data_IF_743791911044
#
_entry.id   IF_743791911044
#
_cell.length_a   1.000
_cell.length_b   1.000
_cell.length_c   1.000
_cell.angle_alpha   90.00
_cell.angle_beta   90.00
_cell.angle_gamma   90.00
#
_symmetry.space_group_name_H-M   'P 1'
#
loop_
_entity.id
_entity.type
_entity.pdbx_description
1 polymer ?
#
# COMPACT_ATOMS: atom_id res chain seq x y z
N UNK A 1 26.13 5.43 -5.13
CA UNK A 1 24.78 5.42 -5.77
C UNK A 1 24.01 5.87 -4.21
N UNK A 2 22.93 6.80 -4.37
CA UNK A 2 21.92 6.85 -3.34
C UNK A 2 20.32 6.54 -4.32
N UNK A 3 19.82 6.22 -3.12
CA UNK A 3 18.44 5.29 -3.43
C UNK A 3 16.93 6.05 -2.77
N UNK A 4 16.14 6.39 -3.77
CA UNK A 4 15.36 6.91 -3.16
C UNK A 4 13.91 5.50 -3.21
N UNK A 5 13.38 5.28 -2.02
CA UNK A 5 12.08 3.63 -1.98
C UNK A 5 11.08 4.71 -1.79
N UNK A 6 10.19 4.48 -2.73
CA UNK A 6 8.83 5.41 -2.78
C UNK A 6 7.90 3.98 -2.84
N UNK A 7 7.36 3.67 -1.52
CA UNK A 7 6.54 2.40 -1.30
C UNK A 7 5.01 2.94 -1.56
N UNK A 8 3.91 3.08 -2.24
CA UNK A 8 2.60 2.87 -2.64
C UNK A 8 2.16 2.35 -1.30
N UNK A 9 1.26 2.77 -0.82
CA UNK A 9 0.45 2.08 0.27
C UNK A 9 -1.18 3.13 0.21
N UNK A 10 -2.21 2.28 1.24
CA UNK A 10 -3.59 3.22 0.94
C UNK A 10 -3.55 4.19 2.47
N UNK A 11 -4.26 5.09 2.27
CA UNK A 11 -4.90 5.91 3.58
C UNK A 11 -5.97 5.28 4.29
N UNK A 12 -6.83 4.54 3.83
CA UNK A 12 -7.69 3.60 4.25
C UNK A 12 -7.19 1.92 4.94
N UNK A 13 -8.14 1.22 6.11
CA UNK A 13 -7.56 0.25 6.36
C UNK A 13 -8.68 -1.11 5.18
N UNK A 14 -8.67 -2.17 6.02
CA UNK A 14 -9.62 -3.32 5.54
C UNK A 14 -9.27 -3.67 3.76
N UNK A 15 -8.26 -3.32 3.30
CA UNK A 15 -7.92 -3.84 2.10
C UNK A 15 -7.06 -5.04 2.00
N UNK A 16 -7.18 -6.18 2.77
CA UNK A 16 -6.20 -7.32 2.84
C UNK A 16 -4.54 -7.47 3.36
N UNK A 17 -4.14 -7.62 2.60
CA UNK A 17 -2.69 -7.87 3.07
C UNK A 17 -2.23 -6.97 1.71
N UNK A 18 -2.32 -6.10 1.09
CA UNK A 18 -2.05 -4.90 -0.12
C UNK A 18 -0.81 -4.41 0.47
N UNK A 19 -1.56 -3.37 1.77
CA UNK A 19 -0.13 -2.19 2.59
C UNK A 19 1.00 -3.00 3.10
N UNK A 20 0.88 -3.97 3.89
CA UNK A 20 1.92 -5.06 4.12
C UNK A 20 2.84 -5.59 3.12
N UNK A 21 2.35 -5.80 1.82
CA UNK A 21 3.30 -6.78 0.66
C UNK A 21 3.91 -5.41 0.13
N UNK A 22 3.65 -4.50 0.23
CA UNK A 22 4.03 -3.38 -0.59
C UNK A 22 5.31 -3.44 0.06
N UNK A 23 4.72 -2.75 1.23
CA UNK A 23 6.25 -2.43 2.57
C UNK A 23 7.04 -3.64 2.88
N UNK A 24 6.83 -5.03 2.98
CA UNK A 24 7.32 -6.30 2.79
C UNK A 24 8.20 -6.24 1.62
N UNK A 25 8.09 -5.71 0.29
CA UNK A 25 9.09 -5.71 -0.71
C UNK A 25 9.86 -4.29 -0.19
N UNK A 26 9.24 -3.59 -0.22
CA UNK A 26 10.18 -2.16 0.18
C UNK A 26 11.52 -2.95 1.29
N UNK A 27 11.00 -3.35 2.29
CA UNK A 27 12.42 -3.78 3.16
C UNK A 27 12.90 -5.11 2.52
N UNK A 28 12.51 -5.67 1.27
CA UNK A 28 13.78 -6.53 0.91
C UNK A 28 14.04 -5.87 0.15
N UNK A 29 13.87 -5.20 -1.12
CA UNK A 29 14.54 -3.86 -2.09
C UNK A 29 15.75 -3.08 -0.98
N UNK A 30 15.31 -2.93 -0.10
CA UNK A 30 16.25 -2.32 0.68
C UNK A 30 17.74 -2.79 0.99
N UNK A 31 17.04 -3.50 1.44
CA UNK A 31 18.74 -5.25 1.67
C UNK A 31 19.13 -5.51 1.14
N UNK A 32 18.67 -5.18 -0.25
CA UNK A 32 19.55 -6.04 -1.52
C UNK A 32 19.76 -4.65 -2.29
N UNK A 33 19.73 -3.65 -2.26
CA UNK A 33 20.48 -1.97 -2.59
C UNK A 33 21.73 -1.91 -1.41
N UNK A 34 22.55 -1.50 -2.36
CA UNK A 34 23.44 -0.73 -2.00
C UNK A 34 24.16 0.54 -2.09
N UNK A 35 24.31 1.34 -0.83
CA UNK A 35 24.45 2.92 -1.02
C UNK A 35 23.64 3.19 0.34
N UNK A 36 23.48 4.86 0.19
CA UNK A 36 22.90 5.55 0.32
C UNK A 36 21.10 5.21 0.44
N UNK A 37 20.09 5.07 1.31
CA UNK A 37 18.71 4.61 0.87
C UNK A 37 17.95 5.47 1.63
N UNK A 38 16.92 6.31 1.33
CA UNK A 38 15.83 7.33 1.83
C UNK A 38 14.53 6.49 1.42
N UNK A 39 13.33 6.67 2.19
CA UNK A 39 12.01 6.21 1.75
C UNK A 39 11.05 7.56 2.30
N UNK A 40 10.68 7.24 1.19
CA UNK A 40 9.43 8.88 1.22
C UNK A 40 8.12 7.48 0.66
N UNK A 41 7.47 7.62 1.68
CA UNK A 41 6.08 6.74 2.03
C UNK A 41 4.74 7.74 1.26
N UNK A 42 3.94 7.27 0.28
CA UNK A 42 2.76 7.56 0.10
C UNK A 42 1.62 6.91 0.78
N UNK A 43 0.87 7.58 1.29
CA UNK A 43 -0.19 6.74 2.09
C UNK A 43 -0.04 6.69 3.41
N UNK A 44 -0.86 6.74 4.43
CA UNK A 44 -0.71 6.96 5.72
C UNK A 44 -0.52 5.52 6.39
N UNK A 45 -1.22 4.37 6.05
CA UNK A 45 -1.16 2.73 6.30
C UNK A 45 0.63 2.38 6.52
N UNK A 46 1.08 2.97 5.18
CA UNK A 46 2.87 2.48 5.05
C UNK A 46 3.50 2.69 6.27
N UNK A 47 3.63 4.22 6.94
CA UNK A 47 3.94 5.00 7.96
C UNK A 47 4.10 4.35 9.35
N UNK A 48 3.30 3.37 9.63
CA UNK A 48 2.91 2.64 10.99
C UNK A 48 3.94 1.61 11.19
N UNK A 49 3.85 0.60 9.20
CA UNK A 49 4.36 -0.31 9.23
C UNK A 49 6.21 -0.48 9.50
N UNK A 50 6.82 1.33 8.85
CA UNK A 50 8.16 1.85 8.14
C UNK A 50 8.88 1.96 9.64
N UNK A 51 7.97 2.89 10.71
CA UNK A 51 8.12 4.35 11.52
C UNK A 51 8.90 3.05 12.27
N UNK A 52 8.93 1.89 12.99
CA UNK A 52 9.25 1.60 13.75
C UNK A 52 10.41 0.93 13.63
N UNK A 53 10.52 0.58 12.42
CA UNK A 53 12.04 -0.55 12.18
C UNK A 53 12.55 -0.09 11.46
N UNK A 54 12.63 1.33 10.29
CA UNK A 54 13.09 2.35 9.66
C UNK A 54 12.93 3.83 9.40
N UNK A 55 12.41 4.20 10.89
CA UNK A 55 12.16 5.42 11.18
C UNK A 55 13.22 6.53 10.58
N UNK A 56 14.72 5.84 10.92
CA UNK A 56 15.86 6.89 10.72
C UNK A 56 16.11 6.75 9.10
N UNK A 57 15.84 6.14 8.69
CA UNK A 57 15.79 6.54 6.78
C UNK A 57 14.62 6.68 6.14
N UNK A 58 13.59 7.07 6.78
CA UNK A 58 12.08 7.78 6.58
C UNK A 58 12.64 9.46 6.12
N UNK A 59 12.39 9.85 5.12
CA UNK A 59 12.69 11.10 4.84
C UNK A 59 11.26 12.36 4.94
N UNK A 60 10.06 11.03 4.25
CA UNK A 60 9.37 11.47 4.00
C UNK A 60 7.59 11.07 4.25
N UNK A 61 6.53 11.34 4.47
CA UNK A 61 5.18 11.13 4.07
C UNK A 61 4.07 11.54 3.52
N UNK A 62 3.35 11.29 2.45
CA UNK A 62 2.48 11.75 1.57
C UNK A 62 1.38 11.21 2.21
N UNK A 63 0.30 11.96 2.88
CA UNK A 63 -1.21 11.33 3.25
C UNK A 63 -1.79 11.87 2.09
N UNK A 64 -3.09 11.03 2.23
CA UNK A 64 -4.73 11.76 1.84
C UNK A 64 -4.44 11.86 0.58
N UNK A 65 -3.85 10.77 -0.33
CA UNK A 65 -3.87 10.69 -2.04
C UNK A 65 -5.08 10.40 -2.61
N UNK A 66 -6.05 9.67 -2.04
CA UNK A 66 -7.14 9.13 -2.09
C UNK A 66 -8.49 9.95 -1.61
N UNK A 67 -7.93 11.10 -1.45
CA UNK A 67 -9.75 11.77 -0.94
C UNK A 67 -10.48 12.16 -2.45
N UNK A 68 -9.22 12.42 -2.91
CA UNK A 68 -9.99 12.85 -4.59
C UNK A 68 -10.14 11.72 -5.62
N UNK A 69 -10.54 11.76 -6.93
CA UNK A 69 -10.19 11.01 -7.99
C UNK A 69 -8.83 11.24 -8.10
N UNK A 70 -7.92 10.35 -8.27
CA UNK A 70 -6.50 10.72 -8.59
C UNK A 70 -6.35 11.63 -10.46
N UNK A 71 -5.62 12.22 -10.22
CA UNK A 71 -5.12 13.42 -11.36
C UNK A 71 -4.01 13.40 -11.68
N UNK A 72 -3.53 13.99 -12.54
CA UNK A 72 -2.21 14.43 -13.33
C UNK A 72 -1.47 15.10 -12.72
N UNK A 73 -2.34 16.66 -11.87
CA UNK A 73 -1.61 17.13 -11.04
C UNK A 73 -1.68 17.13 -9.47
N UNK A 74 -2.60 15.94 -9.13
CA UNK A 74 -2.24 15.25 -7.88
C UNK A 74 -0.39 14.77 -7.78
N UNK A 75 -0.14 13.81 -9.24
CA UNK A 75 0.67 13.25 -8.93
C UNK A 75 2.06 14.06 -9.72
N UNK A 76 1.75 14.91 -9.92
CA UNK A 76 2.88 16.59 -10.68
C UNK A 76 3.51 16.94 -9.00
N UNK A 77 2.53 17.02 -8.17
CA UNK A 77 2.75 17.27 -6.74
C UNK A 77 3.41 16.87 -6.22
N UNK A 78 3.29 15.22 -6.14
CA UNK A 78 3.57 14.14 -5.29
C UNK A 78 4.86 14.28 -5.96
N UNK A 79 5.63 13.98 -7.47
CA UNK A 79 6.85 14.03 -8.22
C UNK A 79 7.65 15.22 -7.55
N UNK A 80 6.90 16.43 -7.51
CA UNK A 80 8.08 17.76 -7.05
C UNK A 80 8.84 17.45 -5.93
N UNK A 81 7.66 16.99 -4.95
CA UNK A 81 7.46 16.32 -3.52
C UNK A 81 9.02 15.30 -3.31
N UNK A 82 9.06 14.50 -4.18
CA UNK A 82 9.88 13.66 -3.97
C UNK A 82 11.38 13.92 -4.42
N UNK A 83 10.74 15.13 -5.75
CA UNK A 83 12.80 15.62 -6.19
C UNK A 83 13.19 16.51 -4.89
N UNK A 84 12.26 17.09 -4.19
CA UNK A 84 12.69 17.49 -2.74
C UNK A 84 13.11 17.31 -1.67
N UNK A 85 12.84 15.77 -1.74
CA UNK A 85 13.25 15.05 -0.09
C UNK A 85 14.61 14.91 0.12
N UNK A 86 15.15 14.43 -1.32
CA UNK A 86 17.16 14.37 -1.02
C UNK A 86 17.59 13.78 -2.16
N UNK A 87 18.32 14.38 -2.57
CA UNK A 87 19.31 14.25 -4.10
C UNK A 87 19.42 12.73 -3.80
N UNK A 88 19.15 12.12 -5.29
CA UNK A 88 19.08 10.65 -5.52
C UNK A 88 19.12 10.08 -6.35
N UNK A 89 19.93 8.90 -6.63
CA UNK A 89 20.79 9.01 -8.56
C UNK A 89 19.52 8.57 -9.20
N UNK A 90 18.65 7.16 -8.15
CA UNK A 90 17.67 6.51 -9.03
C UNK A 90 16.51 6.33 -7.21
N UNK A 91 15.25 6.37 -8.38
CA UNK A 91 13.90 6.31 -7.41
C UNK A 91 13.73 5.12 -7.98
N UNK A 92 12.89 4.26 -7.12
CA UNK A 92 12.30 3.23 -6.83
C UNK A 92 10.98 2.81 -6.42
N UNK A 93 9.88 2.70 -7.02
CA UNK A 93 8.69 3.00 -6.75
C UNK A 93 8.48 1.41 -6.67
N UNK A 94 7.64 1.63 -5.85
CA UNK A 94 6.93 0.25 -5.39
C UNK A 94 5.20 -0.11 -4.84
N UNK A 95 4.62 -0.66 -5.92
CA UNK A 95 3.29 -0.49 -6.09
C UNK A 95 2.37 -1.98 -6.38
N UNK A 96 1.05 -2.14 -6.35
CA UNK A 96 0.35 -3.03 -6.87
C UNK A 96 -0.13 -3.41 -7.73
N UNK A 97 0.15 -3.94 -8.53
CA UNK A 97 -0.03 -3.98 -10.30
C UNK A 97 -1.29 -4.61 -9.85
N UNK A 98 -2.64 -4.38 -10.60
CA UNK A 98 -4.06 -4.83 -10.57
C UNK A 98 -3.77 -5.91 -11.65
N UNK A 99 -4.48 -7.21 -11.31
CA UNK A 99 -4.45 -8.47 -12.43
C UNK A 99 -5.91 -8.74 -12.73
N UNK A 100 -6.71 -9.10 -11.73
CA UNK A 100 -8.13 -9.35 -11.33
C UNK A 100 -8.83 -8.88 -9.88
N UNK A 101 -10.48 -9.17 -10.16
CA UNK A 101 -10.84 -8.73 -8.93
C UNK A 101 -9.99 -9.77 -7.90
N UNK A 102 -9.21 -10.77 -8.02
CA UNK A 102 -8.65 -11.88 -6.71
C UNK A 102 -7.42 -11.63 -6.72
N UNK A 103 -6.57 -11.06 -7.33
CA UNK A 103 -5.23 -10.95 -7.82
C UNK A 103 -4.33 -9.73 -7.70
N UNK A 104 -3.60 -9.52 -7.79
CA UNK A 104 -2.52 -8.43 -7.63
C UNK A 104 -1.11 -8.60 -7.85
N UNK A 105 0.23 -8.33 -8.20
CA UNK A 105 1.17 -8.23 -7.85
C UNK A 105 1.58 -7.32 -7.76
N UNK A 106 2.82 -7.25 -6.59
CA UNK A 106 3.70 -6.13 -6.14
C UNK A 106 4.76 -6.06 -6.69
N UNK A 107 5.19 -5.44 -7.65
CA UNK A 107 6.28 -4.66 -8.39
C UNK A 107 6.97 -3.17 -8.02
N UNK A 108 8.20 -3.63 -8.47
CA UNK A 108 9.06 -2.05 -8.43
C UNK A 108 9.54 -1.62 -10.06
N UNK A 109 9.02 0.04 -9.93
CA UNK A 109 9.23 0.10 -11.07
C UNK A 109 10.50 1.58 -10.45
N UNK A 110 11.33 1.50 -11.64
CA UNK A 110 12.73 2.13 -11.05
C UNK A 110 12.86 3.69 -12.22
N UNK A 111 12.71 4.73 -11.59
CA UNK A 111 13.25 5.76 -12.42
C UNK A 111 14.59 6.68 -11.61
N UNK A 112 15.43 6.92 -13.07
CA UNK A 112 16.50 7.73 -12.67
C UNK A 112 16.42 9.13 -12.17
N UNK A 113 17.55 9.58 -11.84
CA UNK A 113 17.17 11.20 -11.92
C UNK A 113 17.74 11.65 -12.73
N UNK A 114 17.39 13.04 -12.80
CA UNK A 114 18.06 13.78 -14.11
C UNK A 114 19.35 13.77 -13.86
N UNK A 115 20.61 13.99 -13.01
CA UNK A 115 21.57 14.06 -13.44
C UNK A 115 22.24 12.37 -13.32
N UNK A 116 21.92 11.72 -13.24
CA UNK A 116 22.00 10.29 -13.64
C UNK A 116 21.62 9.94 -14.84
N UNK A 117 20.71 10.47 -15.48
CA UNK A 117 20.13 10.57 -17.31
C UNK A 117 21.06 11.40 -17.61
N UNK A 118 21.36 12.51 -16.99
CA UNK A 118 22.44 13.27 -18.13
C UNK A 118 24.07 13.15 -17.95
N UNK A 119 24.22 11.91 -17.18
CA UNK A 119 25.52 11.16 -17.52
C UNK A 119 25.24 10.44 -18.15
N UNK A 120 24.31 9.44 -18.23
CA UNK A 120 24.26 8.81 -19.15
C UNK A 120 24.19 9.06 -20.98
N UNK A 121 23.07 10.21 -21.03
CA UNK A 121 23.10 10.92 -21.96
C UNK A 121 24.65 11.23 -22.91
N UNK A 122 25.34 11.62 -21.69
CA UNK A 122 26.97 12.05 -22.44
C UNK A 122 27.16 10.78 -23.40
N UNK A 123 26.79 9.49 -22.86
CA UNK A 123 27.71 8.26 -23.69
C UNK A 123 26.99 7.95 -24.80
N UNK A 124 25.48 8.77 -25.12
CA UNK A 124 25.02 9.03 -25.98
C UNK A 124 25.25 9.80 -27.67
N UNK A 125 26.10 10.75 -27.07
CA UNK A 125 26.52 12.12 -27.48
C UNK A 125 27.49 11.42 -28.48
N UNK A 126 28.00 10.35 -28.14
CA UNK A 126 29.19 9.92 -28.79
C UNK A 126 28.68 8.90 -30.36
N UNK A 127 27.41 8.92 -30.34
CA UNK A 127 26.50 7.96 -31.54
C UNK A 127 25.52 8.91 -32.19
N UNK A 128 25.36 9.63 -31.45
CA UNK A 128 23.71 10.69 -31.88
C UNK A 128 24.08 12.13 -31.84
N UNK A 129 23.72 12.81 -32.97
CA UNK A 129 23.45 14.41 -32.59
C UNK A 129 22.53 14.49 -32.41
N UNK A 130 22.44 15.49 -31.06
CA UNK A 130 21.31 15.69 -30.67
C UNK A 130 21.04 17.17 -30.25
N UNK A 131 19.67 17.73 -31.18
CA UNK A 131 19.80 19.51 -31.26
C UNK A 131 20.63 20.03 -30.19
N UNK A 132 20.76 21.22 -30.52
CA UNK A 132 21.59 21.78 -28.84
C UNK A 132 20.61 22.00 -27.84
N UNK A 133 19.53 22.62 -28.12
CA UNK A 133 18.20 22.53 -27.08
C UNK A 133 18.01 21.35 -26.53
N UNK A 134 18.27 20.37 -26.67
CA UNK A 134 17.95 19.16 -26.17
C UNK A 134 19.16 19.01 -24.92
N UNK A 135 20.38 19.34 -25.25
CA UNK A 135 21.68 19.14 -24.29
C UNK A 135 21.83 20.12 -23.08
N UNK A 136 20.89 21.25 -23.07
CA UNK A 136 20.79 21.95 -21.14
C UNK A 136 20.11 21.08 -20.78
N UNK A 137 20.48 21.41 -19.70
CA UNK A 137 20.70 20.96 -18.11
C UNK A 137 18.75 21.40 -17.99
N UNK A 138 18.50 22.66 -18.21
CA UNK A 138 16.83 22.52 -18.04
C UNK A 138 15.82 21.84 -18.63
N UNK A 139 15.67 21.29 -19.88
CA UNK A 139 15.11 20.78 -20.90
C UNK A 139 15.12 19.38 -20.50
N UNK A 140 16.44 18.66 -20.18
CA UNK A 140 16.63 17.19 -19.10
C UNK A 140 15.74 17.11 -17.60
N UNK A 141 15.56 18.22 -16.79
CA UNK A 141 14.89 18.41 -15.49
C UNK A 141 13.66 17.96 -15.74
N UNK A 142 12.89 18.89 -16.75
CA UNK A 142 11.93 19.25 -16.91
C UNK A 142 10.94 17.95 -17.81
N UNK A 143 11.90 17.13 -18.70
CA UNK A 143 11.68 15.91 -18.78
C UNK A 143 11.55 14.72 -18.24
N UNK A 144 12.60 14.44 -17.04
CA UNK A 144 12.91 13.70 -15.89
C UNK A 144 11.51 14.10 -15.17
N UNK A 145 11.25 14.76 -14.73
CA UNK A 145 9.79 15.31 -13.70
C UNK A 145 8.64 14.83 -14.34
N UNK A 146 8.76 15.31 -15.64
CA UNK A 146 7.30 14.74 -16.77
C UNK A 146 7.30 13.31 -16.53
N UNK A 147 8.84 12.58 -16.30
CA UNK A 147 8.66 10.69 -16.76
C UNK A 147 8.13 10.89 -15.62
N UNK A 148 8.91 11.26 -14.30
CA UNK A 148 8.61 10.68 -12.91
C UNK A 148 7.18 10.99 -12.32
N UNK A 149 6.17 12.08 -12.91
CA UNK A 149 4.78 12.23 -12.54
C UNK A 149 3.95 11.42 -13.48
N UNK A 150 4.45 11.23 -14.50
CA UNK A 150 3.75 9.89 -15.24
C UNK A 150 3.66 8.70 -15.11
N UNK A 151 5.00 8.44 -14.45
CA UNK A 151 4.95 7.20 -13.63
C UNK A 151 4.40 7.04 -12.36
N UNK A 152 4.48 8.19 -11.92
CA UNK A 152 3.98 8.06 -9.75
C UNK A 152 2.24 7.68 -10.36
N UNK A 153 1.79 8.73 -11.42
CA UNK A 153 0.27 8.71 -11.89
C UNK A 153 -0.85 7.23 -12.18
N UNK A 154 0.44 6.61 -12.90
CA UNK A 154 0.35 5.28 -13.29
C UNK A 154 0.04 4.68 -12.02
N UNK A 155 1.39 4.53 -11.41
CA UNK A 155 1.37 3.79 -10.50
C UNK A 155 0.36 3.65 -8.84
N UNK A 156 -0.18 5.30 -9.01
CA UNK A 156 -1.32 5.39 -8.55
C UNK A 156 -2.52 5.10 -8.92
N UNK A 157 -2.85 5.02 -9.65
CA UNK A 157 -4.41 4.15 -10.50
C UNK A 157 -4.12 2.64 -10.50
N UNK A 158 -2.95 2.44 -10.93
CA UNK A 158 -2.52 0.54 -10.77
C UNK A 158 -3.31 0.60 -9.08
N UNK A 159 -2.17 0.83 -7.91
CA UNK A 159 -2.50 0.95 -6.79
C UNK A 159 -3.64 0.92 -5.92
N UNK A 160 -4.21 2.16 -6.72
CA UNK A 160 -5.75 2.49 -5.77
C UNK A 160 -7.26 1.28 -6.50
N UNK A 161 -6.85 0.67 -7.84
CA UNK A 161 -7.54 -0.45 -8.56
C UNK A 161 -7.54 -1.58 -8.02
N UNK A 162 -6.19 -1.96 -7.13
CA UNK A 162 -5.66 -2.93 -6.23
C UNK A 162 -6.27 -2.86 -5.22
N UNK A 163 -6.27 -1.65 -4.62
CA UNK A 163 -6.83 -1.16 -3.20
C UNK A 163 -8.12 -1.64 -2.97
N UNK A 164 -9.22 -1.14 -3.78
CA UNK A 164 -9.96 -1.40 -4.07
C UNK A 164 -10.89 -2.50 -4.28
N UNK A 165 -10.48 -3.11 -5.17
CA UNK A 165 -10.65 -4.49 -5.29
C UNK A 165 -10.06 -5.90 -3.98
N UNK A 166 -8.84 -5.57 -3.52
CA UNK A 166 -8.51 -6.40 -2.23
C UNK A 166 -9.81 -6.00 -1.35
N UNK A 167 -9.83 -5.06 -0.91
CA UNK A 167 -11.18 -4.63 -0.02
C UNK A 167 -12.51 -4.44 -0.44
N UNK A 168 -12.79 -5.17 -1.22
CA UNK A 168 -13.96 -5.63 -1.62
C UNK A 168 -13.80 -7.01 -2.03
N UNK A 169 -13.26 -7.91 -1.53
CA UNK A 169 -12.88 -9.39 -1.60
C UNK A 169 -12.60 -9.41 0.03
N UNK A 170 -11.65 -8.41 0.66
CA UNK A 170 -11.94 -8.67 2.33
C UNK A 170 -12.94 -8.68 2.83
N UNK A 171 -13.94 -7.67 2.55
CA UNK A 171 -15.73 -7.24 2.76
C UNK A 171 -16.52 -8.62 2.36
N UNK A 172 -16.04 -9.02 1.32
CA UNK A 172 -17.04 -10.27 1.13
C UNK A 172 -17.11 -11.75 2.13
N UNK A 173 -15.72 -11.73 2.42
CA UNK A 173 -14.90 -12.86 3.46
C UNK A 173 -15.47 -12.45 4.59
N UNK A 174 -15.28 -11.07 5.23
CA UNK A 174 -15.76 -10.58 6.32
C UNK A 174 -17.32 -10.74 6.02
N UNK A 175 -17.92 -10.31 5.60
CA UNK A 175 -19.49 -11.32 5.90
C UNK A 175 -20.03 -12.42 6.00
N UNK A 176 -19.10 -13.14 4.94
CA UNK A 176 -19.38 -14.91 5.09
C UNK A 176 -19.11 -14.88 6.28
N UNK A 177 -17.95 -14.56 6.84
CA UNK A 177 -17.29 -14.84 8.15
C UNK A 177 -18.68 -14.63 9.37
N UNK A 178 -18.99 -13.67 9.46
CA UNK A 178 -19.58 -13.04 10.29
C UNK A 178 -21.77 -13.90 10.62
N UNK A 179 -21.79 -14.06 9.01
CA UNK A 179 -23.15 -14.67 9.01
C UNK A 179 -22.82 -16.37 9.56
N UNK A 180 -21.47 -16.90 9.66
CA UNK A 180 -21.31 -18.14 9.88
C UNK A 180 -20.93 -17.83 11.41
N UNK A 181 -20.83 -16.99 11.95
CA UNK A 181 -19.99 -16.64 13.60
C UNK A 181 -21.93 -16.33 14.16
N UNK A 182 -22.81 -15.80 13.26
CA UNK A 182 -24.23 -15.69 14.19
C UNK A 182 -24.88 -16.64 13.83
N UNK A 183 -25.20 -17.85 12.96
CA UNK A 183 -25.17 -19.16 13.22
C UNK A 183 -24.94 -20.09 14.34
N UNK A 184 -23.40 -19.83 14.31
CA UNK A 184 -23.02 -20.82 15.68
C UNK A 184 -23.09 -20.33 16.99
N UNK A 185 -23.48 -18.99 17.14
CA UNK A 185 -24.21 -17.97 18.52
C UNK A 185 -25.48 -18.39 18.80
N UNK A 186 -26.11 -18.49 17.25
CA UNK A 186 -27.80 -19.01 17.73
C UNK A 186 -27.73 -19.92 17.80
N UNK A 187 -26.85 -21.46 17.50
CA UNK A 187 -26.82 -22.83 18.32
C UNK A 187 -26.09 -22.78 19.68
N UNK A 188 -25.79 -22.16 19.97
CA UNK A 188 -24.99 -22.01 21.13
C UNK A 188 -26.29 -21.13 22.24
N UNK A 189 -26.82 -20.04 21.58
CA UNK A 189 -28.31 -19.37 22.85
C UNK A 189 -28.76 -20.64 23.13
N UNK A 190 -29.67 -21.12 21.71
CA UNK A 190 -30.43 -22.25 21.96
C UNK A 190 -30.55 -23.49 23.22
N UNK A 191 -28.64 -23.75 22.56
CA UNK A 191 -28.50 -25.10 23.75
C UNK A 191 -28.34 -24.54 24.99
N UNK A 192 -28.22 -23.00 25.37
CA UNK A 192 -28.09 -22.72 26.67
C UNK A 192 -29.05 -22.94 27.52
N UNK A 193 -30.22 -22.27 26.80
CA UNK A 193 -31.73 -21.85 26.31
C UNK A 193 -32.06 -22.73 27.08
N UNK A 194 -32.42 -23.72 25.94
CA UNK A 194 -32.57 -25.48 26.43
C UNK A 194 -32.19 -26.21 27.44
N UNK A 195 -30.55 -26.25 28.33
CA UNK A 195 -30.35 -26.10 29.58
C UNK A 195 -31.09 -25.28 30.44
N UNK A 196 -31.22 -24.17 30.71
CA UNK A 196 -31.73 -23.18 31.44
C UNK A 196 -33.48 -24.06 32.13
N UNK A 197 -33.93 -24.30 30.86
CA UNK A 197 -35.48 -24.88 30.78
C UNK A 197 -35.39 -26.29 31.14
N UNK A 198 -34.80 -26.98 30.91
CA UNK A 198 -34.59 -28.44 31.80
C UNK A 198 -34.06 -28.41 32.67
N UNK A 199 -33.08 -27.44 33.61
CA UNK A 199 -32.85 -27.73 34.57
C UNK A 199 -33.69 -26.78 35.60
N UNK A 200 -34.60 -25.60 35.46
CA UNK A 200 -36.22 -24.87 35.76
C UNK A 200 -37.13 -26.18 36.12
N UNK A 201 -36.59 -26.86 34.84
CA UNK A 201 -37.84 -28.19 34.84
C UNK A 201 -37.66 -29.07 36.00
N UNK A 202 -36.37 -29.51 36.02
CA UNK A 202 -36.09 -30.53 37.21
C UNK A 202 -36.23 -30.01 38.49
N UNK A 203 -35.96 -28.60 38.29
CA UNK A 203 -36.29 -28.20 40.21
C UNK A 203 -37.29 -27.89 40.72
N UNK A 204 -38.28 -27.76 39.09
CA UNK A 204 -39.80 -27.60 39.77
C UNK A 204 -40.36 -29.08 40.11
N UNK A 205 -39.95 -30.16 39.14
CA UNK A 205 -40.51 -31.71 39.37
C UNK A 205 -39.62 -32.18 40.51
N UNK A 206 -38.57 -31.87 40.98
CA UNK A 206 -37.85 -32.34 42.79
C UNK A 206 -38.58 -31.54 43.55
N UNK A 207 -39.27 -30.45 43.32
CA UNK A 207 -39.36 -29.40 44.63
C UNK A 207 -41.22 -30.12 45.26
N UNK A 208 -41.74 -30.22 43.58
CA UNK A 208 -43.19 -30.95 43.59
C UNK A 208 -42.81 -32.44 44.33
N UNK A 209 -42.11 -33.05 44.34
CA UNK A 209 -41.82 -34.54 44.76
C UNK A 209 -41.55 -34.26 46.11
N UNK A 210 -40.82 -33.35 46.65
CA UNK A 210 -40.46 -33.27 48.00
C UNK A 210 -41.56 -32.59 49.00
N UNK A 211 -42.65 -32.13 48.24
CA UNK A 211 -43.59 -31.49 48.87
C UNK A 211 -44.97 -32.49 49.02
N UNK A 212 -45.08 -33.84 48.08
CA UNK A 212 -45.63 -34.70 47.62
C UNK A 212 -45.58 -35.76 48.60
N UNK A 213 -44.01 -36.19 49.52
CA UNK A 213 -43.99 -37.04 50.30
C UNK A 213 -44.11 -36.28 51.73
#
# INVERSE_FOLDING_TARGET
MSHLIVPITSDRGLCGGVNAQVIKASKVLEKDLKGEKTFAILGSKGEGLLKRTHGHLLSRVITEIYQNPTSFALASEIAEELQTCKQYDKAHIIYNRFRSAIAYDTLVDECESADAMQERMAAFTEKYEFEDEFTESLHMNDMMQFVLASKVYSRLLESATSEVSARMGAMENASKNCGEMIGKITLNMNKARQAVITQELGEIVSGAAAVGA
#
